data_IF_876191073881
#
_entry.id   IF_876191073881
#
_cell.length_a   1.000
_cell.length_b   1.000
_cell.length_c   1.000
_cell.angle_alpha   90.00
_cell.angle_beta   90.00
_cell.angle_gamma   90.00
#
_symmetry.space_group_name_H-M   'P 1'
#
loop_
_entity.id
_entity.type
_entity.pdbx_description
1 polymer ?
#
# COMPACT_ATOMS: atom_id res chain seq x y z
N UNK A 1 13.37 -2.01 -1.34
CA UNK A 1 13.95 -3.50 -1.07
C UNK A 1 11.92 -3.78 -1.93
N UNK A 2 12.08 -4.76 -2.99
CA UNK A 2 11.07 -5.08 -4.05
C UNK A 2 10.23 -5.69 -2.61
N UNK A 3 8.66 -5.29 -3.03
CA UNK A 3 7.56 -6.19 -1.91
C UNK A 3 7.59 -7.68 -2.72
N UNK A 4 8.16 -8.68 -2.07
CA UNK A 4 7.56 -10.05 -2.58
C UNK A 4 6.19 -10.62 -1.85
N UNK A 5 5.45 -10.74 -2.56
CA UNK A 5 4.28 -11.47 -1.96
C UNK A 5 4.05 -12.93 -2.67
N UNK A 6 3.51 -13.83 -1.52
CA UNK A 6 3.39 -15.57 -1.90
C UNK A 6 2.14 -15.86 -2.20
N UNK A 7 1.75 -16.24 -2.93
CA UNK A 7 0.10 -16.47 -3.20
C UNK A 7 -0.74 -17.33 -2.11
N UNK A 8 -1.60 -17.16 -1.27
CA UNK A 8 -2.60 -17.73 -0.17
C UNK A 8 -1.90 -16.50 0.94
N UNK A 9 -0.69 -16.11 0.82
CA UNK A 9 0.11 -15.74 2.35
C UNK A 9 -0.63 -14.58 2.90
N UNK A 10 -0.70 -13.73 3.66
CA UNK A 10 -0.77 -12.22 4.07
C UNK A 10 1.03 -11.79 4.59
N UNK A 11 1.10 -11.00 4.02
CA UNK A 11 2.78 -10.33 3.98
C UNK A 11 2.73 -9.09 5.16
N UNK A 12 3.52 -8.58 5.85
CA UNK A 12 3.12 -7.48 6.94
C UNK A 12 4.67 -6.66 5.90
N UNK A 13 4.33 -5.19 5.63
CA UNK A 13 5.00 -3.92 5.45
C UNK A 13 5.15 -3.15 5.96
N UNK A 14 6.18 -2.58 6.58
CA UNK A 14 6.63 -1.81 7.35
C UNK A 14 6.54 0.08 6.69
N UNK A 15 5.57 0.98 6.35
CA UNK A 15 5.32 1.89 4.94
C UNK A 15 6.13 3.09 6.44
N UNK A 16 7.03 3.74 6.17
CA UNK A 16 7.35 5.35 6.72
C UNK A 16 6.91 6.17 5.71
N UNK A 17 6.19 7.05 5.70
CA UNK A 17 6.03 8.24 4.85
C UNK A 17 6.79 9.33 5.20
N UNK A 18 7.39 10.24 4.25
CA UNK A 18 8.18 11.32 4.63
C UNK A 18 8.29 12.06 3.63
N UNK A 19 7.62 13.62 4.00
CA UNK A 19 8.24 14.43 3.06
C UNK A 19 9.63 15.71 3.52
N UNK A 20 10.46 15.53 2.23
CA UNK A 20 11.00 16.96 2.39
C UNK A 20 11.76 16.31 3.11
N UNK A 21 12.20 14.69 3.67
CA UNK A 21 13.17 14.18 4.75
C UNK A 21 12.51 14.03 6.46
N UNK A 22 11.26 14.85 6.45
CA UNK A 22 10.56 14.86 7.51
C UNK A 22 9.42 14.09 7.42
N UNK A 23 9.20 12.90 8.74
CA UNK A 23 8.07 12.31 8.65
C UNK A 23 6.94 13.05 8.74
N UNK A 24 5.93 12.88 7.83
CA UNK A 24 4.46 13.37 7.59
C UNK A 24 3.21 12.87 8.67
N UNK A 25 2.91 13.42 8.91
CA UNK A 25 1.97 13.14 10.46
C UNK A 25 0.41 12.84 9.77
N UNK A 26 0.56 11.40 9.94
CA UNK A 26 -0.71 10.62 9.48
C UNK A 26 -2.06 10.62 10.50
N UNK A 27 -1.98 11.42 11.49
CA UNK A 27 -3.40 11.53 12.38
C UNK A 27 -4.77 11.89 11.14
N UNK A 28 -5.76 11.16 11.51
CA UNK A 28 -6.97 11.38 10.75
C UNK A 28 -6.54 11.62 9.60
N UNK A 29 -5.40 10.81 8.68
CA UNK A 29 -5.26 10.34 7.34
C UNK A 29 -6.06 9.43 7.04
N UNK A 30 -6.48 8.86 5.99
CA UNK A 30 -7.31 8.24 5.07
C UNK A 30 -5.95 7.46 4.12
N UNK A 31 -5.66 6.30 4.31
CA UNK A 31 -5.05 5.36 3.56
C UNK A 31 -5.68 4.90 2.89
N UNK A 32 -5.07 4.77 1.25
CA UNK A 32 -5.62 3.71 0.11
C UNK A 32 -4.14 3.02 -0.33
N UNK A 33 -4.36 1.85 -0.75
CA UNK A 33 -3.55 0.97 -1.55
C UNK A 33 -4.19 0.43 -2.57
N UNK A 34 -2.94 0.93 -3.37
CA UNK A 34 -3.79 0.42 -5.10
C UNK A 34 -2.55 -0.64 -5.73
N UNK A 35 -2.82 -1.60 -6.27
CA UNK A 35 -2.25 -2.08 -7.56
C UNK A 35 -2.01 -2.25 -8.80
N UNK A 36 -1.48 -1.69 -9.67
CA UNK A 36 -1.63 -1.57 -11.08
C UNK A 36 -0.78 -2.18 -11.83
N UNK A 37 -1.64 -2.24 -13.07
CA UNK A 37 -0.66 -2.85 -14.08
C UNK A 37 0.36 -1.79 -15.08
N UNK A 38 0.82 -2.49 -15.84
CA UNK A 38 2.23 -1.23 -16.54
C UNK A 38 1.75 -0.15 -17.00
N UNK A 39 0.44 -0.12 -17.53
CA UNK A 39 -0.05 1.21 -17.95
C UNK A 39 -1.09 1.72 -17.19
N UNK A 40 -1.16 1.84 -15.89
CA UNK A 40 -1.29 2.54 -14.55
C UNK A 40 -2.96 2.03 -14.12
N UNK A 41 -3.63 1.03 -15.06
CA UNK A 41 -4.55 0.60 -15.07
C UNK A 41 -4.86 0.40 -13.68
N UNK A 42 -6.07 0.29 -12.13
CA UNK A 42 -5.77 -0.05 -11.37
C UNK A 42 -6.64 -1.62 -11.08
N UNK A 43 -5.58 -2.17 -10.85
CA UNK A 43 -6.00 -4.01 -11.07
C UNK A 43 -6.57 -4.46 -9.56
N UNK A 44 -6.42 -3.86 -8.32
CA UNK A 44 -6.66 -3.64 -6.93
C UNK A 44 -6.46 -2.74 -6.15
N UNK A 45 -7.57 -2.35 -5.46
CA UNK A 45 -7.30 -0.98 -4.09
C UNK A 45 -7.94 -2.07 -2.65
N UNK A 46 -7.11 -1.83 -2.17
CA UNK A 46 -7.40 -1.89 -0.65
C UNK A 46 -9.38 -1.45 -0.34
N UNK A 47 -9.42 -2.22 0.54
CA UNK A 47 -10.81 -1.67 0.61
C UNK A 47 -11.11 -0.73 1.41
N UNK A 48 -12.07 -0.14 1.75
CA UNK A 48 -12.11 0.92 2.33
C UNK A 48 -12.31 0.46 4.26
N UNK A 49 -12.23 -0.37 4.18
CA UNK A 49 -12.07 -1.37 5.44
C UNK A 49 -10.88 -1.38 5.66
N UNK A 50 -10.57 -0.64 6.94
CA UNK A 50 -9.05 -0.60 7.93
C UNK A 50 -8.12 -1.85 8.04
N UNK A 51 -8.62 -2.99 8.19
CA UNK A 51 -8.07 -4.38 7.60
C UNK A 51 -6.86 -4.74 7.47
N UNK A 52 -6.54 -3.92 5.95
CA UNK A 52 -5.47 -3.87 5.28
C UNK A 52 -4.03 -3.05 5.40
N UNK A 53 -4.98 -1.96 6.20
CA UNK A 53 -3.94 -1.07 6.75
C UNK A 53 -3.96 -0.37 8.04
N UNK A 54 -2.65 -0.79 8.89
CA UNK A 54 -2.36 -0.31 10.40
C UNK A 54 -1.78 0.24 10.77
N UNK A 55 -2.41 1.90 10.86
CA UNK A 55 -1.52 3.11 11.33
C UNK A 55 -1.42 2.90 13.35
N UNK A 56 -0.20 2.49 13.38
CA UNK A 56 0.85 2.24 14.22
C UNK A 56 1.00 3.34 14.64
N UNK A 57 1.91 4.28 14.46
CA UNK A 57 2.72 5.30 14.30
C UNK A 57 2.23 6.64 13.61
N UNK A 58 0.95 7.17 13.42
CA UNK A 58 0.23 7.83 12.79
C UNK A 58 0.84 9.57 12.66
N UNK A 59 1.77 9.84 13.55
CA UNK A 59 2.13 11.03 14.67
C UNK A 59 3.75 11.01 13.58
N UNK A 60 4.76 9.56 13.66
CA UNK A 60 5.55 9.17 13.55
C UNK A 60 5.81 9.12 11.56
N UNK A 61 4.37 9.23 10.97
CA UNK A 61 3.87 8.96 9.51
C UNK A 61 4.17 7.61 9.21
N UNK A 62 4.27 6.01 10.19
CA UNK A 62 4.05 5.21 9.84
C UNK A 62 2.89 4.41 10.08
N UNK A 63 2.63 3.30 9.01
CA UNK A 63 1.69 2.47 9.05
C UNK A 63 2.56 0.96 8.86
N UNK A 64 1.73 0.00 8.82
CA UNK A 64 1.89 -1.53 8.61
C UNK A 64 0.83 -1.78 7.04
N UNK A 65 1.16 -2.34 6.26
CA UNK A 65 0.22 -2.66 4.99
C UNK A 65 -0.01 -4.33 4.84
N UNK A 66 -0.55 -4.75 5.25
CA UNK A 66 -1.20 -5.98 5.03
C UNK A 66 -1.60 -6.62 3.84
N UNK A 67 -0.82 -7.20 2.68
CA UNK A 67 -1.07 -7.72 1.31
C UNK A 67 -1.32 -9.06 1.67
N UNK A 68 -2.55 -9.66 1.26
CA UNK A 68 -3.30 -11.06 1.45
C UNK A 68 -3.44 -11.32 -0.05
N UNK A 69 -2.45 -12.13 -0.41
CA UNK A 69 -2.90 -12.56 -2.26
C UNK A 69 -3.76 -13.34 -2.50
N UNK A 70 -4.93 -14.19 -1.11
CA UNK A 70 -5.86 -14.75 -1.45
C UNK A 70 -6.94 -13.78 -2.10
N UNK A 71 -7.09 -12.15 -1.74
CA UNK A 71 -7.75 -11.70 -2.31
C UNK A 71 -7.51 -10.80 -3.64
N UNK A 72 -6.64 -10.47 -3.77
CA UNK A 72 -5.98 -10.20 -5.26
C UNK A 72 -6.30 -11.35 -5.91
N UNK A 73 -7.25 -10.75 -7.06
CA UNK A 73 -7.27 -11.40 -8.46
C UNK A 73 -6.04 -10.76 -9.56
N UNK A 74 -4.84 -10.94 -8.49
CA UNK A 74 -3.40 -10.41 -9.65
C UNK A 74 -2.73 -11.99 -9.52
N UNK A 75 -2.18 -12.10 -10.79
CA UNK A 75 -1.77 -13.00 -10.94
C UNK A 75 -0.24 -12.72 -10.77
N UNK A 76 0.44 -14.08 -10.60
CA UNK A 76 2.40 -13.76 -10.48
C UNK A 76 2.74 -13.05 -11.21
N UNK A 77 3.18 -12.29 -11.18
CA UNK A 77 3.67 -11.34 -11.91
C UNK A 77 4.36 -9.90 -11.43
N UNK A 78 5.04 -8.29 -11.54
CA UNK A 78 5.40 -7.78 -11.53
C UNK A 78 4.36 -6.28 -11.50
N UNK A 79 4.13 -5.60 -10.46
CA UNK A 79 3.10 -4.98 -10.46
C UNK A 79 3.41 -3.14 -9.63
N UNK A 80 2.99 -1.89 -10.53
CA UNK A 80 3.06 -0.98 -9.80
C UNK A 80 2.35 -0.78 -8.56
N UNK A 81 2.98 -0.05 -6.95
CA UNK A 81 1.88 0.40 -6.53
C UNK A 81 1.49 1.66 -6.31
N UNK A 82 0.61 2.17 -5.32
CA UNK A 82 0.27 3.43 -5.40
C UNK A 82 -0.24 3.62 -4.14
N UNK A 83 0.58 4.43 -3.45
CA UNK A 83 -0.83 4.86 -2.09
C UNK A 83 -0.98 6.04 -2.31
N UNK A 84 -2.42 6.12 -2.13
CA UNK A 84 -3.18 7.53 -1.78
C UNK A 84 -3.33 7.89 0.11
N UNK A 85 -2.86 9.27 0.27
CA UNK A 85 -3.33 9.74 1.27
C UNK A 85 -3.92 10.48 0.97
N UNK A 86 -5.43 10.85 2.02
CA UNK A 86 -6.79 12.20 1.94
C UNK A 86 -6.36 12.45 3.45
N UNK A 87 -6.19 13.75 3.56
CA UNK A 87 -6.01 14.70 4.57
C UNK A 87 -7.28 15.24 5.26
N UNK A 88 -7.67 15.47 6.39
CA UNK A 88 -8.62 16.29 6.98
C UNK A 88 -9.43 16.88 6.09
N UNK A 89 -8.58 18.06 5.79
CA UNK A 89 -8.72 19.10 4.89
C UNK A 89 -9.23 18.65 2.96
N UNK A 90 -9.26 17.56 3.13
CA UNK A 90 -9.43 17.21 1.99
C UNK A 90 -8.50 17.33 0.66
N UNK A 91 -7.49 17.52 1.21
CA UNK A 91 -5.40 17.39 0.13
C UNK A 91 -5.76 16.22 0.02
N UNK A 92 -5.66 15.63 -1.54
CA UNK A 92 -4.86 14.21 -1.43
C UNK A 92 -3.70 14.14 -1.93
N UNK A 93 -2.51 13.09 -1.64
CA UNK A 93 -1.16 12.85 -2.05
C UNK A 93 -1.52 11.59 -2.50
N UNK A 94 -0.31 11.42 -3.54
CA UNK A 94 0.13 10.03 -3.94
C UNK A 94 1.60 9.41 -3.80
N UNK A 95 1.68 8.83 -3.29
CA UNK A 95 2.84 8.34 -3.18
C UNK A 95 3.39 6.95 -3.71
N UNK A 96 4.06 6.96 -5.03
CA UNK A 96 3.98 6.03 -6.03
C UNK A 96 5.52 5.33 -5.10
N UNK A 97 5.36 4.47 -4.67
CA UNK A 97 7.02 3.85 -4.73
C UNK A 97 6.56 2.39 -5.03
N UNK A 98 7.76 2.18 -5.80
CA UNK A 98 8.36 0.81 -6.78
C UNK A 98 7.44 -0.17 -7.17
N UNK A 99 8.36 -1.48 -7.39
CA UNK A 99 7.08 -2.75 -7.42
C UNK A 99 6.64 -3.78 -6.73
N UNK A 100 5.59 -4.35 -7.03
CA UNK A 100 5.88 -5.38 -5.75
C UNK A 100 5.51 -6.95 -7.09
N UNK A 101 6.38 -7.73 -6.63
CA UNK A 101 6.47 -8.96 -7.26
C UNK A 101 5.33 -10.00 -6.64
N UNK A 102 4.93 -10.84 -6.99
CA UNK A 102 3.82 -11.58 -7.00
C UNK A 102 4.34 -13.31 -7.59
N UNK A 103 4.90 -13.87 -6.30
CA UNK A 103 5.16 -15.21 -6.75
C UNK A 103 3.97 -16.03 -7.22
N UNK A 104 4.30 -17.31 -7.82
CA UNK A 104 3.04 -18.67 -7.74
C UNK A 104 3.20 -19.43 -7.15
N UNK A 105 2.11 -19.71 -6.40
CA UNK A 105 1.96 -20.70 -5.43
C UNK A 105 2.60 -21.93 -5.61
N UNK A 106 3.59 -22.27 -5.26
CA UNK A 106 4.47 -23.61 -4.59
C UNK A 106 3.12 -25.14 -4.18
#
# INVERSE_FOLDING_TARGET
MPIEAICGDTEEYDVTVTSEGKALNLVDVLVKFYILDGNRTILTKSSENIEEIDLYNPSGGQFKLYLTSGDTLIKPGCYMYEIELTFPNGLKRTINRDFIFVKECV
#
